data_IF_201867350727
#
_entry.id   IF_201867350727
#
_cell.length_a   1.000
_cell.length_b   1.000
_cell.length_c   1.000
_cell.angle_alpha   90.00
_cell.angle_beta   90.00
_cell.angle_gamma   90.00
#
_symmetry.space_group_name_H-M   'P 1'
#
loop_
_entity.id
_entity.type
_entity.pdbx_description
1 polymer ?
#
# COMPACT_ATOMS: atom_id res chain seq x y z
N UNK A 1 1.28 14.38 21.45
CA UNK A 1 0.89 12.99 22.39
C UNK A 1 1.67 11.88 21.94
N UNK A 2 3.11 11.51 23.03
CA UNK A 2 3.43 10.03 22.80
C UNK A 2 2.12 9.43 22.66
N UNK A 3 2.22 8.42 21.20
CA UNK A 3 1.41 6.99 21.05
C UNK A 3 0.62 6.15 22.38
N UNK A 4 -0.34 6.55 22.47
CA UNK A 4 -0.85 5.65 23.86
C UNK A 4 -0.65 4.37 23.69
N UNK A 5 0.21 3.40 24.49
CA UNK A 5 0.18 1.89 24.45
C UNK A 5 -0.13 1.21 25.55
N UNK A 6 -0.73 -0.27 24.95
CA UNK A 6 -0.96 -0.96 25.60
C UNK A 6 -0.59 -1.21 27.31
N UNK A 7 -0.86 -1.07 28.54
CA UNK A 7 -0.46 -1.64 29.66
C UNK A 7 0.02 -2.50 29.75
N UNK A 8 -0.28 -3.94 28.83
CA UNK A 8 0.47 -5.27 29.16
C UNK A 8 -0.27 -5.85 27.71
N UNK A 9 0.39 -6.57 27.40
CA UNK A 9 -0.08 -7.71 25.78
C UNK A 9 -1.27 -7.86 26.11
N UNK A 10 -2.40 -7.45 24.74
CA UNK A 10 -3.55 -7.46 24.71
C UNK A 10 -3.61 -8.73 24.35
N UNK A 11 -4.94 -9.66 24.81
CA UNK A 11 -5.52 -10.86 24.60
C UNK A 11 -5.85 -11.19 22.79
N UNK A 12 -5.72 -12.30 22.77
CA UNK A 12 -6.17 -12.64 21.69
C UNK A 12 -7.54 -13.07 21.13
N UNK A 13 -7.53 -12.20 19.75
CA UNK A 13 -9.63 -12.07 19.20
C UNK A 13 -9.24 -13.00 18.30
N UNK A 14 -10.51 -13.87 18.26
CA UNK A 14 -10.85 -14.66 17.30
C UNK A 14 -12.35 -14.13 17.21
N UNK A 15 -12.49 -14.83 15.89
CA UNK A 15 -14.49 -14.44 15.77
C UNK A 15 -15.43 -16.01 15.34
N UNK A 16 -16.31 -15.91 15.98
CA UNK A 16 -17.28 -17.12 15.99
C UNK A 16 -18.10 -17.29 14.26
N UNK A 17 -18.88 -18.30 14.47
CA UNK A 17 -19.34 -18.37 12.74
C UNK A 17 -20.11 -17.33 12.29
N UNK A 18 -20.54 -16.45 13.24
CA UNK A 18 -21.22 -15.30 12.81
C UNK A 18 -20.70 -14.12 12.26
N UNK A 19 -19.59 -14.13 12.32
CA UNK A 19 -18.33 -13.34 12.38
C UNK A 19 -18.30 -12.27 13.78
N UNK A 20 -18.99 -12.62 14.91
CA UNK A 20 -18.84 -11.60 15.97
C UNK A 20 -17.47 -12.09 16.34
N UNK A 21 -16.50 -10.68 17.24
CA UNK A 21 -15.42 -10.95 17.72
C UNK A 21 -15.17 -11.00 18.92
N UNK A 22 -14.33 -11.85 19.79
CA UNK A 22 -14.52 -11.61 21.02
C UNK A 22 -13.40 -12.05 21.31
N UNK A 23 -12.68 -11.48 22.38
CA UNK A 23 -11.43 -12.04 22.93
C UNK A 23 -11.33 -13.32 24.07
N UNK A 24 -9.88 -13.85 23.80
CA UNK A 24 -9.48 -15.06 25.02
C UNK A 24 -8.62 -14.57 25.80
N UNK A 25 -8.58 -14.38 26.71
CA UNK A 25 -7.96 -13.85 28.36
C UNK A 25 -6.91 -14.87 28.13
N UNK A 26 -6.71 -15.73 28.23
CA UNK A 26 -6.04 -17.06 28.14
C UNK A 26 -4.67 -17.07 27.70
N UNK A 27 -4.54 -16.71 26.44
CA UNK A 27 -3.80 -16.53 25.62
C UNK A 27 -3.33 -14.84 25.01
N UNK A 28 -2.19 -14.51 25.32
CA UNK A 28 -2.33 -13.04 24.25
C UNK A 28 -2.02 -13.46 23.05
N UNK A 29 -2.18 -11.56 22.29
CA UNK A 29 -2.30 -11.92 20.55
C UNK A 29 -0.75 -12.31 20.09
N UNK A 30 -0.83 -12.77 19.21
CA UNK A 30 0.33 -13.40 18.74
C UNK A 30 0.59 -12.31 17.33
N UNK A 31 1.58 -12.24 16.61
CA UNK A 31 2.17 -11.82 15.65
C UNK A 31 3.17 -12.60 14.94
N UNK A 32 2.26 -12.99 13.35
CA UNK A 32 3.55 -14.03 12.41
C UNK A 32 4.54 -12.87 11.83
N UNK A 33 5.67 -13.48 11.32
CA UNK A 33 6.37 -13.55 10.49
C UNK A 33 7.24 -14.40 9.92
N UNK A 34 6.17 -14.23 8.30
CA UNK A 34 6.69 -15.74 7.78
C UNK A 34 6.35 -16.67 8.33
N UNK A 35 5.75 -17.76 8.89
CA UNK A 35 5.60 -18.65 9.79
C UNK A 35 6.36 -19.05 11.02
N UNK A 36 6.84 -17.67 11.89
CA UNK A 36 7.36 -17.58 13.16
C UNK A 36 6.60 -16.43 13.91
N UNK A 37 5.66 -17.30 14.52
CA UNK A 37 5.01 -16.54 16.05
C UNK A 37 5.67 -16.05 17.20
N UNK A 38 5.54 -14.95 16.83
CA UNK A 38 6.04 -14.03 18.35
C UNK A 38 5.22 -13.27 19.07
N UNK A 39 5.00 -12.96 20.10
CA UNK A 39 4.50 -12.08 20.79
C UNK A 39 4.78 -10.37 20.80
N UNK A 40 4.18 -9.82 20.13
CA UNK A 40 4.46 -8.19 19.68
C UNK A 40 4.83 -7.63 20.94
N UNK A 41 6.04 -6.69 20.77
CA UNK A 41 6.19 -5.56 21.58
C UNK A 41 5.51 -4.69 22.00
N UNK A 42 5.22 -4.28 23.45
CA UNK A 42 4.02 -3.00 23.62
C UNK A 42 4.39 -1.84 22.81
N UNK A 43 5.70 -1.59 22.04
CA UNK A 43 6.14 -0.85 21.57
C UNK A 43 5.69 -1.12 20.19
N UNK A 44 5.49 -1.92 19.67
CA UNK A 44 4.86 -2.26 18.46
C UNK A 44 3.38 -2.03 18.43
N UNK A 45 2.75 -1.98 19.43
CA UNK A 45 1.28 -1.71 19.66
C UNK A 45 0.71 -0.49 19.39
N UNK A 46 -0.41 0.14 18.27
CA UNK A 46 -0.56 1.10 18.33
C UNK A 46 -2.35 0.82 18.62
N UNK A 47 -3.17 1.74 19.28
CA UNK A 47 -4.63 1.61 19.13
C UNK A 47 -5.18 1.58 17.93
N UNK A 48 -5.65 0.86 17.50
CA UNK A 48 -6.36 0.18 16.07
C UNK A 48 -7.00 2.06 15.62
N UNK A 49 -6.37 1.99 14.04
CA UNK A 49 -6.20 3.71 13.47
C UNK A 49 -7.69 3.87 13.50
N UNK A 50 -8.52 5.51 13.22
CA UNK A 50 -9.64 5.34 12.74
C UNK A 50 -9.93 5.22 11.54
N UNK A 51 -10.45 4.52 10.72
CA UNK A 51 -10.75 4.13 9.43
C UNK A 51 -9.87 2.81 9.11
N UNK A 52 -10.15 2.03 10.10
CA UNK A 52 -9.48 0.45 9.78
C UNK A 52 -10.39 -0.28 9.83
N UNK A 53 -10.14 -1.55 9.33
CA UNK A 53 -11.51 -2.55 9.50
C UNK A 53 -10.63 -3.50 10.01
N UNK A 54 -11.60 -4.73 9.99
CA UNK A 54 -11.49 -6.04 11.20
C UNK A 54 -12.07 -6.86 9.88
N UNK A 55 -11.00 -7.96 9.89
CA UNK A 55 -11.07 -9.03 8.84
C UNK A 55 -11.48 -10.40 9.06
N UNK A 56 -12.41 -11.20 8.97
CA UNK A 56 -12.66 -12.52 9.63
C UNK A 56 -11.86 -13.20 8.40
N UNK A 57 -10.92 -14.18 8.43
CA UNK A 57 -10.11 -15.18 8.21
C UNK A 57 -10.45 -16.76 7.97
N UNK A 58 -11.69 -17.13 6.71
CA UNK A 58 -12.00 -18.07 6.71
C UNK A 58 -11.10 -19.60 6.82
N UNK A 59 -11.20 -20.42 7.49
CA UNK A 59 -10.52 -21.60 7.43
C UNK A 59 -9.25 -21.26 8.02
N UNK A 60 -8.65 -20.35 8.89
CA UNK A 60 -7.66 -20.24 9.46
C UNK A 60 -7.93 -19.69 10.80
N UNK A 61 -7.18 -20.82 11.76
CA UNK A 61 -7.30 -21.15 13.53
C UNK A 61 -6.86 -19.82 13.73
N UNK A 62 -6.80 -19.41 14.91
CA UNK A 62 -6.55 -17.91 15.18
C UNK A 62 -5.16 -18.51 16.38
N UNK A 63 -3.93 -17.99 16.49
CA UNK A 63 -3.10 -18.64 17.27
C UNK A 63 -2.50 -17.53 18.10
N UNK A 64 -2.16 -17.54 19.80
CA UNK A 64 -1.80 -16.80 20.75
C UNK A 64 -0.73 -17.39 21.05
N UNK A 65 0.30 -16.02 22.34
CA UNK A 65 0.75 -16.67 23.05
C UNK A 65 0.53 -17.20 24.24
N UNK A 66 0.73 -18.34 24.60
CA UNK A 66 0.48 -18.70 26.00
C UNK A 66 1.69 -17.90 27.28
N UNK A 67 0.91 -17.09 28.24
CA UNK A 67 1.41 -16.31 29.00
C UNK A 67 2.44 -17.18 30.23
N UNK A 68 1.98 -18.54 30.54
CA UNK A 68 2.48 -19.16 31.53
C UNK A 68 4.07 -19.46 30.78
N UNK A 69 4.02 -20.48 29.24
CA UNK A 69 4.96 -20.92 28.77
C UNK A 69 5.88 -20.13 27.65
N UNK A 70 5.14 -19.02 27.38
CA UNK A 70 5.87 -18.21 26.28
C UNK A 70 5.45 -19.01 24.54
N UNK A 71 5.01 -19.75 24.63
CA UNK A 71 4.94 -20.64 23.04
C UNK A 71 3.74 -20.46 22.94
N UNK A 72 3.80 -20.27 21.19
CA UNK A 72 2.35 -20.06 20.28
C UNK A 72 1.70 -21.53 20.80
N UNK A 73 0.24 -21.33 20.79
CA UNK A 73 -0.60 -22.18 20.70
C UNK A 73 -2.33 -21.74 20.06
N UNK A 74 -2.75 -22.67 19.14
CA UNK A 74 -3.65 -22.68 18.31
C UNK A 74 -4.71 -22.54 19.04
N UNK A 75 -6.05 -21.96 18.66
CA UNK A 75 -7.55 -22.29 19.23
C UNK A 75 -7.91 -22.77 18.51
N UNK A 76 -8.27 -24.31 18.73
CA UNK A 76 -8.64 -25.23 18.07
C UNK A 76 -10.62 -25.18 18.08
N UNK A 77 -11.01 -25.11 19.12
CA UNK A 77 -12.45 -24.63 19.24
C UNK A 77 -12.58 -23.44 20.63
N UNK A 78 -13.70 -23.23 20.05
CA UNK A 78 -14.22 -21.71 20.36
C UNK A 78 -13.93 -22.04 22.16
N UNK A 79 -14.05 -21.11 23.03
CA UNK A 79 -14.22 -21.69 24.69
C UNK A 79 -15.64 -21.69 25.05
N UNK A 80 -16.18 -20.70 24.58
CA UNK A 80 -17.79 -20.37 24.81
C UNK A 80 -19.18 -21.49 24.25
N UNK A 81 -18.54 -21.91 23.44
CA UNK A 81 -19.36 -22.37 22.87
C UNK A 81 -19.21 -24.29 21.62
N UNK A 82 -17.59 -24.15 21.55
CA UNK A 82 -17.51 -24.96 20.91
C UNK A 82 -17.13 -25.32 19.42
N UNK A 83 -17.39 -24.16 18.50
CA UNK A 83 -17.45 -24.17 17.77
C UNK A 83 -16.53 -23.77 17.29
N UNK A 84 -15.76 -23.58 15.62
CA UNK A 84 -14.39 -23.41 14.88
C UNK A 84 -14.70 -22.15 14.99
N UNK A 85 -13.22 -21.71 15.77
CA UNK A 85 -12.85 -20.61 15.94
C UNK A 85 -12.40 -19.60 14.35
N UNK A 86 -12.43 -18.57 14.07
CA UNK A 86 -11.76 -18.11 13.11
C UNK A 86 -10.94 -17.05 13.36
N UNK A 87 -9.69 -17.10 12.93
CA UNK A 87 -8.67 -16.00 13.17
C UNK A 87 -9.22 -14.54 12.50
N UNK A 88 -8.81 -13.27 13.60
CA UNK A 88 -8.91 -11.78 12.76
C UNK A 88 -7.68 -11.19 12.80
N UNK A 89 -7.91 -10.71 11.53
CA UNK A 89 -6.80 -9.72 11.12
C UNK A 89 -7.77 -7.91 11.03
N UNK A 90 -6.72 -7.16 11.33
CA UNK A 90 -7.05 -5.75 11.18
C UNK A 90 -6.07 -4.92 9.25
N UNK A 91 -7.27 -4.45 8.96
CA UNK A 91 -6.09 -3.41 7.49
C UNK A 91 -6.93 -2.52 8.22
N UNK A 92 -5.40 -1.93 8.55
CA UNK A 92 -5.15 -0.85 9.28
C UNK A 92 -5.10 0.25 8.23
N UNK A 93 -5.92 1.82 8.14
CA UNK A 93 -6.08 2.77 8.05
C UNK A 93 -4.83 3.25 7.18
N UNK A 94 -4.47 4.07 5.97
CA UNK A 94 -3.64 4.68 5.51
C UNK A 94 -2.56 5.48 6.45
N UNK A 95 -1.69 5.27 5.96
CA UNK A 95 -0.17 5.80 6.70
C UNK A 95 0.17 5.22 8.02
N UNK A 96 -0.10 3.80 8.11
CA UNK A 96 0.47 3.52 8.95
C UNK A 96 1.14 2.03 8.36
N UNK A 97 2.15 1.43 9.19
CA UNK A 97 2.75 0.22 8.56
C UNK A 97 2.51 -0.53 9.53
N UNK A 98 2.64 -1.86 9.16
CA UNK A 98 2.11 -3.39 9.82
C UNK A 98 3.58 -3.60 10.37
N UNK A 99 4.30 -4.62 11.34
CA UNK A 99 5.32 -4.75 11.57
C UNK A 99 5.36 -6.47 12.11
N UNK A 100 3.79 -6.99 12.23
CA UNK A 100 3.27 -8.72 12.47
C UNK A 100 1.81 -8.31 11.35
N UNK A 101 1.56 -9.53 10.97
CA UNK A 101 0.54 -10.16 10.40
C UNK A 101 0.22 -10.98 10.93
N UNK A 102 -1.59 -11.24 10.99
CA UNK A 102 -2.33 -12.16 11.76
C UNK A 102 -1.40 -13.09 11.71
N UNK A 103 -1.87 -13.59 13.37
CA UNK A 103 -1.03 -15.22 13.59
C UNK A 103 -1.93 -16.40 13.47
N UNK A 104 -2.22 -17.59 12.68
CA UNK A 104 -2.85 -18.63 12.59
C UNK A 104 -2.28 -19.75 11.68
N UNK A 105 -3.14 -20.86 12.04
CA UNK A 105 -2.98 -21.84 11.23
C UNK A 105 -4.11 -22.22 10.47
N UNK A 106 -3.28 -22.36 9.52
CA UNK A 106 -4.12 -22.52 7.81
C UNK A 106 -5.43 -23.58 8.03
N UNK A 107 -6.23 -24.36 7.77
CA UNK A 107 -7.04 -25.03 7.30
C UNK A 107 -6.93 -25.94 6.09
N UNK A 108 -7.22 -27.16 5.77
CA UNK A 108 -7.30 -27.70 4.90
C UNK A 108 -8.20 -27.43 4.03
N UNK A 109 -8.26 -26.77 2.38
CA UNK A 109 -9.23 -26.16 1.60
C UNK A 109 -9.69 -24.67 2.16
N UNK A 110 -9.10 -23.59 3.37
CA UNK A 110 -9.15 -22.41 3.21
C UNK A 110 -9.05 -21.94 2.01
N UNK A 111 -10.12 -20.44 1.80
CA UNK A 111 -9.96 -20.35 0.50
C UNK A 111 -8.72 -18.95 0.21
N UNK A 112 -8.22 -18.49 -0.49
CA UNK A 112 -7.66 -17.38 -0.51
C UNK A 112 -8.13 -16.39 0.08
N UNK A 113 -7.33 -15.44 0.59
CA UNK A 113 -7.49 -14.32 1.56
C UNK A 113 -7.62 -13.29 0.16
N UNK A 114 -8.45 -12.01 0.15
CA UNK A 114 -8.38 -10.95 -0.72
C UNK A 114 -7.52 -10.03 -0.72
N UNK A 115 -7.11 -9.20 -1.47
CA UNK A 115 -6.19 -8.44 -2.04
C UNK A 115 -6.21 -7.18 -0.66
N UNK A 116 -5.41 -7.78 0.54
CA UNK A 116 -5.72 -6.88 1.50
C UNK A 116 -4.32 -7.01 2.37
N UNK A 117 -4.01 -5.84 3.47
CA UNK A 117 -3.08 -6.19 4.24
C UNK A 117 -3.48 -6.76 5.36
N UNK A 118 -3.02 -8.01 6.17
CA UNK A 118 -3.60 -8.85 7.53
C UNK A 118 -2.60 -8.44 8.93
N UNK A 119 -2.88 -6.78 9.13
CA UNK A 119 -2.16 -6.97 10.88
C UNK A 119 -2.87 -7.74 11.63
N UNK A 120 -1.75 -8.19 12.53
CA UNK A 120 -2.16 -8.42 13.55
C UNK A 120 -2.59 -7.87 14.80
N UNK A 121 -3.65 -8.18 15.47
CA UNK A 121 -4.91 -7.71 16.21
C UNK A 121 -5.11 -8.39 18.06
N UNK A 122 -5.22 -7.53 18.57
CA UNK A 122 -5.79 -7.90 19.80
C UNK A 122 -6.88 -7.21 20.71
N UNK A 123 -7.06 -7.22 21.12
CA UNK A 123 -7.88 -6.60 22.71
C UNK A 123 -7.56 -6.44 23.80
N UNK A 124 -7.30 -4.84 24.42
CA UNK A 124 -7.58 -4.79 25.83
C UNK A 124 -8.10 -3.80 26.20
N UNK A 125 -8.70 -3.89 27.45
CA UNK A 125 -9.19 -2.47 28.15
C UNK A 125 -10.52 -1.68 27.38
N UNK A 126 -11.42 -2.28 26.52
CA UNK A 126 -11.98 -1.27 25.49
C UNK A 126 -11.48 -1.27 24.22
N UNK A 127 -10.66 -2.00 23.89
CA UNK A 127 -10.02 -1.06 22.56
C UNK A 127 -9.21 -2.28 21.94
N UNK A 128 -9.24 -2.45 20.61
CA UNK A 128 -8.67 -2.68 19.69
C UNK A 128 -7.22 -1.88 19.35
N UNK A 129 -5.98 -3.29 19.41
CA UNK A 129 -4.52 -2.76 19.78
C UNK A 129 -4.38 -3.70 18.21
N UNK A 130 -3.81 -3.16 17.55
CA UNK A 130 -2.02 -3.49 16.01
C UNK A 130 -1.29 -3.31 16.37
N UNK A 131 -0.44 -4.88 16.10
CA UNK A 131 1.12 -4.40 15.75
C UNK A 131 1.52 -3.93 14.22
N UNK A 132 2.19 -2.05 14.72
CA UNK A 132 2.05 -1.30 13.45
C UNK A 132 2.37 -0.29 14.24
N UNK A 133 2.68 0.93 12.77
CA UNK A 133 3.25 1.94 13.57
C UNK A 133 2.67 3.01 12.79
N UNK A 134 2.22 4.23 13.08
CA UNK A 134 2.35 5.65 11.91
C UNK A 134 3.32 5.96 11.16
N UNK A 135 3.44 5.56 10.20
CA UNK A 135 4.68 5.82 9.17
C UNK A 135 4.73 7.31 8.54
N UNK A 136 3.59 7.45 8.20
CA UNK A 136 3.73 9.05 7.91
C UNK A 136 3.13 10.05 8.40
N UNK A 137 2.94 11.14 8.84
CA UNK A 137 2.54 12.14 9.88
C UNK A 137 1.50 12.85 8.95
N UNK A 138 1.41 12.59 7.38
CA UNK A 138 0.82 13.52 7.28
C UNK A 138 -0.59 13.16 7.19
N UNK A 139 -1.71 14.08 7.36
CA UNK A 139 -2.92 13.23 8.18
C UNK A 139 -4.06 13.61 6.39
N UNK A 140 -3.48 13.44 5.58
CA UNK A 140 -4.48 13.52 3.70
C UNK A 140 -4.91 12.46 3.56
N UNK A 141 -5.25 11.54 4.15
CA UNK A 141 -5.88 10.30 3.90
C UNK A 141 -6.28 9.93 5.82
N UNK A 142 -6.61 10.48 6.39
CA UNK A 142 -7.09 10.28 7.97
C UNK A 142 -8.65 10.33 7.69
N UNK A 143 -9.25 9.54 7.67
CA UNK A 143 -10.54 9.54 8.34
C UNK A 143 -11.83 10.81 8.33
N UNK A 144 -11.25 11.17 9.73
CA UNK A 144 -12.00 12.56 10.35
C UNK A 144 -11.93 13.53 9.33
N UNK A 145 -10.85 14.09 8.46
CA UNK A 145 -10.94 14.55 7.69
C UNK A 145 -11.91 14.23 6.49
N UNK A 146 -12.78 13.61 6.20
CA UNK A 146 -13.55 13.46 5.23
C UNK A 146 -14.98 13.49 5.38
N UNK A 147 -15.71 14.62 5.34
CA UNK A 147 -17.37 15.11 5.48
C UNK A 147 -18.29 14.61 4.37
N UNK A 148 -18.39 13.40 4.56
CA UNK A 148 -19.64 12.59 3.17
C UNK A 148 -20.43 13.54 2.59
N UNK A 149 -21.14 13.98 3.08
CA UNK A 149 -22.54 15.42 2.48
C UNK A 149 -21.34 16.35 1.70
N UNK A 150 -19.95 16.99 2.48
CA UNK A 150 -19.44 17.88 1.38
C UNK A 150 -18.92 17.23 0.49
N UNK A 151 -18.35 16.15 -0.03
CA UNK A 151 -18.03 15.02 -0.55
C UNK A 151 -19.17 14.94 -1.72
N UNK A 152 -20.07 14.16 -1.52
CA UNK A 152 -21.51 14.03 -2.62
C UNK A 152 -21.64 15.41 -3.01
N UNK A 153 -21.84 16.51 -2.65
CA UNK A 153 -21.84 17.52 -3.05
C UNK A 153 -20.45 18.14 -4.18
N UNK A 154 -19.40 18.20 -3.71
CA UNK A 154 -18.47 18.79 -4.36
C UNK A 154 -18.45 17.93 -5.56
N UNK A 155 -18.36 16.67 -5.60
CA UNK A 155 -18.10 15.58 -6.60
C UNK A 155 -19.06 15.60 -7.72
N UNK A 156 -20.50 16.00 -7.31
CA UNK A 156 -21.45 16.14 -8.18
C UNK A 156 -21.69 17.35 -8.75
N UNK A 157 -21.22 18.36 -8.63
CA UNK A 157 -21.05 19.90 -9.04
C UNK A 157 -20.02 20.15 -10.22
N UNK A 158 -18.71 18.91 -9.57
CA UNK A 158 -17.28 19.02 -10.85
C UNK A 158 -17.85 18.33 -11.79
N UNK A 159 -18.61 17.08 -11.56
CA UNK A 159 -19.40 16.18 -12.44
C UNK A 159 -20.19 16.64 -13.89
N UNK A 160 -20.88 17.92 -13.28
CA UNK A 160 -22.22 18.49 -13.91
C UNK A 160 -21.15 19.36 -14.62
N UNK A 161 -20.25 20.24 -13.63
CA UNK A 161 -19.22 20.99 -14.53
C UNK A 161 -18.40 20.66 -15.65
N UNK A 162 -17.95 19.43 -15.59
CA UNK A 162 -17.30 18.95 -16.89
C UNK A 162 -17.94 17.89 -17.12
N UNK A 163 -19.29 17.91 -18.23
CA UNK A 163 -20.36 16.17 -17.93
C UNK A 163 -19.16 15.75 -19.69
N UNK A 164 -18.93 16.16 -20.30
CA UNK A 164 -17.85 15.88 -21.25
C UNK A 164 -16.36 14.91 -21.03
N UNK A 165 -15.94 15.63 -19.82
CA UNK A 165 -14.50 15.18 -19.32
C UNK A 165 -14.77 13.44 -18.62
N UNK A 166 -14.12 12.59 -19.55
CA UNK A 166 -14.46 11.18 -19.19
C UNK A 166 -13.52 10.76 -17.86
N UNK A 167 -12.50 11.98 -17.95
CA UNK A 167 -11.91 11.38 -16.71
C UNK A 167 -12.14 11.64 -15.47
N UNK A 168 -13.14 12.94 -15.40
CA UNK A 168 -13.58 13.88 -14.35
C UNK A 168 -15.02 12.48 -14.12
N UNK A 169 -15.75 11.97 -14.75
CA UNK A 169 -17.03 11.05 -14.47
C UNK A 169 -16.07 9.34 -13.95
N UNK A 170 -15.07 9.05 -14.57
CA UNK A 170 -14.09 7.82 -13.86
C UNK A 170 -14.17 8.21 -12.34
N UNK A 171 -13.34 9.47 -12.05
CA UNK A 171 -12.66 9.63 -10.82
C UNK A 171 -14.39 10.10 -9.88
N UNK A 172 -15.20 10.61 -10.43
CA UNK A 172 -16.53 10.81 -9.76
C UNK A 172 -16.89 8.88 -9.01
N UNK A 173 -16.97 8.35 -9.80
CA UNK A 173 -17.55 6.67 -9.24
C UNK A 173 -16.27 6.58 -8.95
N UNK A 174 -14.75 6.47 -8.56
CA UNK A 174 -14.45 5.96 -8.18
C UNK A 174 -14.16 7.04 -6.26
N UNK A 175 -14.54 8.33 -5.95
CA UNK A 175 -14.78 8.78 -5.64
C UNK A 175 -16.45 8.54 -4.15
N UNK A 176 -17.32 8.06 -5.13
CA UNK A 176 -18.71 8.09 -4.27
C UNK A 176 -18.93 6.62 -4.46
N UNK A 177 -18.69 5.54 -5.23
CA UNK A 177 -18.65 3.94 -5.37
C UNK A 177 -17.56 3.48 -4.52
N UNK A 178 -16.64 3.53 -4.55
CA UNK A 178 -15.11 3.01 -3.93
C UNK A 178 -14.54 3.39 -2.80
N UNK A 179 -15.01 5.37 -2.42
CA UNK A 179 -14.42 5.58 -1.09
C UNK A 179 -13.47 6.03 -1.83
N UNK A 180 -12.39 6.28 -2.71
CA UNK A 180 -11.01 5.81 -3.17
C UNK A 180 -10.60 7.47 -2.41
N UNK A 181 -9.36 7.79 -1.42
CA UNK A 181 -8.90 8.72 -0.67
C UNK A 181 -8.56 9.65 -1.64
N UNK A 182 -7.98 9.25 -2.63
CA UNK A 182 -7.44 9.96 -3.91
C UNK A 182 -8.34 11.15 -4.49
N UNK A 183 -9.32 10.38 -5.13
CA UNK A 183 -10.57 10.83 -5.69
C UNK A 183 -11.59 11.82 -4.80
N UNK A 184 -11.47 11.63 -3.45
CA UNK A 184 -12.24 12.33 -2.21
C UNK A 184 -11.17 13.78 -2.25
N UNK A 185 -9.76 13.68 -1.88
CA UNK A 185 -9.10 14.58 -2.30
C UNK A 185 -9.21 15.63 -3.28
N UNK A 186 -9.44 15.18 -4.80
CA UNK A 186 -9.09 16.07 -5.65
C UNK A 186 -10.76 16.55 -6.12
N UNK A 187 -11.69 16.10 -5.26
CA UNK A 187 -12.83 16.64 -5.57
C UNK A 187 -13.09 17.33 -4.01
N UNK A 188 -12.07 17.49 -3.55
CA UNK A 188 -12.49 18.43 -2.11
C UNK A 188 -11.20 19.59 -2.48
N UNK A 189 -10.30 19.63 -3.62
CA UNK A 189 -9.71 20.60 -3.73
C UNK A 189 -8.28 20.65 -2.97
N UNK A 190 -7.62 20.03 -2.78
CA UNK A 190 -6.28 19.65 -1.75
C UNK A 190 -5.48 17.92 -2.07
N UNK A 191 -4.36 18.99 -2.16
CA UNK A 191 -3.34 17.86 -1.80
C UNK A 191 -3.21 16.71 -2.95
N UNK A 192 -3.07 15.36 -3.07
CA UNK A 192 -2.84 14.62 -4.12
C UNK A 192 -4.43 14.15 -4.97
N UNK A 193 -4.38 14.89 -6.50
CA UNK A 193 -5.10 14.34 -7.45
C UNK A 193 -4.98 13.38 -8.48
N UNK A 194 -5.79 12.06 -8.23
CA UNK A 194 -5.08 11.13 -9.16
C UNK A 194 -5.32 10.98 -10.49
N UNK A 195 -4.62 10.64 -11.86
CA UNK A 195 -5.03 10.98 -12.91
C UNK A 195 -4.97 9.70 -13.79
N UNK A 196 -5.73 8.55 -14.20
CA UNK A 196 -5.60 7.17 -14.18
C UNK A 196 -5.72 7.57 -15.81
N UNK A 197 -4.82 7.13 -16.45
CA UNK A 197 -4.84 6.87 -17.89
C UNK A 197 -4.53 5.76 -18.82
N UNK A 198 -4.40 4.41 -18.05
CA UNK A 198 -3.69 3.41 -18.75
C UNK A 198 -4.81 2.42 -18.81
N UNK A 199 -5.67 1.92 -19.90
CA UNK A 199 -6.37 0.73 -19.16
C UNK A 199 -5.35 -0.81 -19.43
N UNK A 200 -4.24 -0.63 -19.80
CA UNK A 200 -3.36 -1.87 -19.67
C UNK A 200 -1.87 -2.17 -18.99
N UNK A 201 -1.99 -3.08 -19.08
CA UNK A 201 -0.34 -3.25 -18.36
C UNK A 201 0.49 -4.08 -19.05
N UNK A 202 1.94 -4.00 -18.71
CA UNK A 202 2.75 -5.13 -19.47
C UNK A 202 3.18 -5.91 -18.37
N UNK A 203 2.29 -5.93 -16.74
CA UNK A 203 2.88 -6.68 -16.07
C UNK A 203 1.79 -8.20 -15.56
N UNK A 204 1.75 -9.08 -15.26
CA UNK A 204 0.58 -9.98 -14.57
C UNK A 204 0.68 -10.35 -12.95
N UNK A 205 1.41 -9.24 -12.45
CA UNK A 205 1.63 -9.28 -11.02
C UNK A 205 0.22 -10.41 -10.71
N UNK A 206 1.13 -11.38 -9.45
CA UNK A 206 0.42 -12.04 -8.54
C UNK A 206 -0.65 -11.57 -7.89
N UNK A 207 -0.52 -10.47 -6.88
CA UNK A 207 -1.32 -9.46 -6.36
C UNK A 207 -1.50 -8.50 -7.20
N UNK A 208 -2.02 -8.38 -8.18
CA UNK A 208 -2.60 -6.83 -9.33
C UNK A 208 -3.92 -6.57 -8.24
N UNK A 209 -4.12 -5.57 -7.98
CA UNK A 209 -4.99 -5.02 -7.39
C UNK A 209 -6.25 -3.99 -8.38
N UNK A 210 -5.73 -3.77 -9.41
CA UNK A 210 -6.15 -3.05 -10.54
C UNK A 210 -7.19 -4.14 -11.50
N UNK A 211 -6.67 -5.54 -11.32
CA UNK A 211 -7.05 -6.48 -11.97
C UNK A 211 -7.44 -8.16 -11.58
N UNK A 212 -7.97 -8.57 -11.37
CA UNK A 212 -7.60 -9.55 -10.28
C UNK A 212 -9.10 -10.89 -11.43
N UNK A 213 -8.57 -12.06 -11.51
CA UNK A 213 -9.54 -13.38 -12.01
C UNK A 213 -10.97 -13.21 -11.67
N UNK A 214 -12.43 -13.45 -12.15
CA UNK A 214 -13.06 -13.47 -11.65
C UNK A 214 -13.68 -14.39 -10.91
N UNK A 215 -14.26 -14.11 -9.82
CA UNK A 215 -15.18 -15.37 -9.27
C UNK A 215 -14.72 -15.29 -7.51
N UNK A 216 -13.19 -15.17 -7.32
CA UNK A 216 -12.73 -15.17 -6.44
C UNK A 216 -12.64 -14.44 -4.72
N UNK A 217 -12.09 -13.28 -5.88
CA UNK A 217 -11.86 -11.98 -4.97
C UNK A 217 -11.86 -10.63 -6.05
N UNK A 218 -13.08 -9.77 -6.10
CA UNK A 218 -12.99 -8.68 -7.22
C UNK A 218 -12.55 -7.91 -6.76
N UNK A 219 -11.66 -7.25 -7.75
CA UNK A 219 -10.86 -5.77 -7.87
C UNK A 219 -11.73 -4.88 -6.84
N UNK A 220 -10.96 -3.74 -5.93
CA UNK A 220 -11.68 -2.91 -4.99
C UNK A 220 -12.03 -1.76 -5.62
N UNK A 221 -11.70 -1.97 -7.24
CA UNK A 221 -12.17 -0.65 -8.03
C UNK A 221 -11.40 -0.80 -9.46
N UNK A 222 -12.57 -0.87 -9.89
CA UNK A 222 -12.82 -1.30 -11.59
C UNK A 222 -11.55 -0.27 -12.52
N UNK A 223 -11.34 -0.94 -13.46
CA UNK A 223 -9.91 -0.52 -14.48
C UNK A 223 -10.53 0.48 -15.09
N UNK A 224 -9.89 1.69 -15.31
CA UNK A 224 -10.11 2.50 -16.46
C UNK A 224 -10.13 1.68 -18.11
N UNK A 225 -11.06 1.93 -18.36
CA UNK A 225 -11.46 1.26 -19.81
C UNK A 225 -11.01 2.45 -21.12
N UNK A 226 -10.51 3.31 -21.31
CA UNK A 226 -10.32 4.08 -22.13
C UNK A 226 -9.09 5.13 -21.67
N UNK A 227 -8.00 5.93 -22.98
CA UNK A 227 -6.96 6.33 -22.64
C UNK A 227 -7.45 7.92 -22.77
N UNK A 228 -8.17 8.38 -21.60
CA UNK A 228 -8.32 9.84 -21.76
C UNK A 228 -7.27 11.14 -22.64
N UNK A 229 -7.89 11.80 -23.05
CA UNK A 229 -6.55 12.76 -24.11
C UNK A 229 -6.09 13.63 -23.21
N UNK A 230 -4.97 14.25 -23.58
CA UNK A 230 -4.17 15.35 -23.10
C UNK A 230 -5.07 16.44 -22.66
N UNK A 231 -5.71 17.00 -22.92
CA UNK A 231 -6.78 17.69 -22.86
C UNK A 231 -7.71 17.70 -21.67
N UNK A 232 -8.18 16.23 -21.80
CA UNK A 232 -8.83 16.10 -20.49
C UNK A 232 -8.55 16.13 -19.26
N UNK A 233 -6.76 15.66 -19.30
CA UNK A 233 -6.09 15.80 -18.13
C UNK A 233 -5.72 16.43 -17.69
N UNK A 234 -5.27 17.79 -18.52
CA UNK A 234 -5.00 19.07 -17.93
C UNK A 234 -6.44 19.81 -17.56
N UNK A 235 -7.40 19.44 -18.16
CA UNK A 235 -8.51 20.30 -17.94
C UNK A 235 -8.97 20.34 -15.92
N UNK A 236 -8.52 19.34 -15.68
CA UNK A 236 -8.68 19.08 -14.12
C UNK A 236 -7.52 19.13 -13.55
N UNK A 237 -6.15 19.02 -14.33
CA UNK A 237 -5.27 18.70 -13.39
C UNK A 237 -4.35 20.68 -13.16
N UNK A 238 -4.46 21.33 -14.60
CA UNK A 238 -3.88 22.70 -14.05
C UNK A 238 -5.06 23.22 -13.45
N UNK A 239 -5.90 23.68 -13.26
CA UNK A 239 -6.77 23.86 -11.98
C UNK A 239 -6.36 23.66 -10.21
N UNK A 240 -6.17 22.20 -10.79
CA UNK A 240 -5.70 21.71 -9.17
C UNK A 240 -4.31 22.33 -8.70
N UNK A 241 -3.11 21.87 -9.63
CA UNK A 241 -1.93 22.29 -9.33
C UNK A 241 -1.76 23.72 -8.86
N UNK A 242 -2.62 24.84 -9.49
CA UNK A 242 -3.12 26.11 -9.34
C UNK A 242 -3.05 26.51 -8.01
N UNK A 243 -4.37 25.70 -7.44
CA UNK A 243 -5.04 26.55 -6.24
C UNK A 243 -4.96 25.02 -4.70
N UNK A 244 -4.89 24.25 -5.17
CA UNK A 244 -4.84 22.93 -4.25
C UNK A 244 -3.60 23.45 -3.47
N UNK A 245 -3.89 23.09 -1.50
CA UNK A 245 -2.40 23.21 -1.10
C UNK A 245 -1.60 21.99 -1.21
N UNK A 246 -0.38 22.17 -1.24
CA UNK A 246 0.54 21.25 -1.48
C UNK A 246 0.40 20.26 -2.68
N UNK A 247 -0.04 20.50 -3.57
CA UNK A 247 -0.48 20.08 -4.73
C UNK A 247 0.26 18.95 -5.61
N UNK A 248 -0.13 18.11 -5.44
CA UNK A 248 0.37 16.73 -6.61
C UNK A 248 -0.70 16.46 -7.43
N UNK A 249 -0.28 15.95 -8.86
CA UNK A 249 -0.99 15.32 -9.69
C UNK A 249 -0.49 14.20 -9.86
N UNK A 250 -1.03 12.68 -9.97
CA UNK A 250 -0.24 11.76 -10.12
C UNK A 250 -0.84 10.69 -11.07
N UNK A 251 -0.07 10.23 -11.99
CA UNK A 251 -0.37 9.61 -12.95
C UNK A 251 0.03 7.78 -12.09
N UNK A 252 -0.48 6.79 -12.28
CA UNK A 252 -0.59 5.37 -12.10
C UNK A 252 -1.45 5.21 -10.71
N UNK A 253 -2.96 4.74 -10.58
CA UNK A 253 -3.20 4.79 -9.54
C UNK A 253 -4.06 3.37 -9.77
N UNK A 254 -4.70 3.14 -8.55
CA UNK A 254 -5.45 1.84 -8.08
C UNK A 254 -6.33 0.92 -9.02
N UNK A 255 -6.84 1.89 -9.93
CA UNK A 255 -8.08 1.88 -11.25
C UNK A 255 -7.55 1.89 -12.36
N UNK A 256 -5.95 1.83 -12.61
CA UNK A 256 -4.94 1.80 -14.54
C UNK A 256 -4.08 0.72 -14.15
N UNK A 257 -3.82 0.53 -15.40
CA UNK A 257 -2.37 -0.51 -15.67
C UNK A 257 -1.46 0.02 -15.91
N UNK A 258 -0.18 0.13 -16.26
CA UNK A 258 0.80 0.45 -16.46
C UNK A 258 0.59 1.84 -17.25
N UNK A 259 0.99 3.46 -16.72
CA UNK A 259 0.97 4.43 -17.27
C UNK A 259 1.56 4.91 -18.30
N UNK A 260 3.10 4.07 -18.35
CA UNK A 260 4.07 4.06 -19.24
C UNK A 260 4.11 3.86 -20.44
N UNK A 261 2.82 2.72 -20.31
CA UNK A 261 2.50 2.18 -21.62
C UNK A 261 1.72 3.70 -22.52
N UNK A 262 1.40 4.45 -21.75
CA UNK A 262 0.83 5.42 -22.60
C UNK A 262 1.41 7.00 -22.58
N UNK A 263 2.79 7.14 -22.29
CA UNK A 263 4.05 7.84 -22.73
C UNK A 263 3.59 8.92 -23.66
N UNK A 264 3.12 8.88 -25.09
CA UNK A 264 3.03 10.10 -25.52
C UNK A 264 1.54 10.99 -25.14
N UNK A 265 0.83 10.11 -24.68
CA UNK A 265 -0.47 11.25 -23.68
C UNK A 265 0.10 12.02 -22.42
N UNK A 266 1.04 11.37 -21.90
CA UNK A 266 1.36 12.01 -20.51
C UNK A 266 2.65 13.03 -20.88
N UNK A 267 3.19 12.89 -21.69
CA UNK A 267 4.30 13.73 -22.28
C UNK A 267 3.28 15.03 -22.51
N UNK A 268 2.11 14.87 -23.46
CA UNK A 268 1.77 16.23 -24.09
C UNK A 268 0.96 16.84 -22.72
N UNK A 269 0.54 15.75 -21.78
CA UNK A 269 -0.53 16.56 -21.06
C UNK A 269 0.28 17.13 -19.74
N UNK A 270 1.28 16.56 -19.55
CA UNK A 270 2.81 17.18 -18.56
C UNK A 270 3.16 18.91 -19.29
N UNK A 271 3.38 18.66 -20.93
CA UNK A 271 3.60 19.81 -21.45
C UNK A 271 2.55 20.87 -21.37
N UNK A 272 0.97 20.90 -21.27
CA UNK A 272 0.19 21.31 -21.47
C UNK A 272 0.21 21.75 -20.06
N UNK A 273 0.25 20.58 -18.74
CA UNK A 273 0.19 21.49 -17.45
C UNK A 273 1.61 22.05 -17.28
N UNK A 274 2.88 21.85 -17.26
CA UNK A 274 3.76 23.14 -17.29
C UNK A 274 3.61 23.90 -18.07
N UNK A 275 3.40 24.46 -19.26
CA UNK A 275 3.25 25.17 -19.71
C UNK A 275 1.70 26.21 -19.39
N UNK A 276 0.78 25.89 -18.30
CA UNK A 276 0.05 26.85 -17.84
C UNK A 276 0.32 27.13 -16.45
N UNK A 277 1.08 26.35 -15.44
CA UNK A 277 1.59 26.67 -14.59
C UNK A 277 2.80 25.89 -13.90
N UNK A 278 3.71 26.90 -13.01
CA UNK A 278 5.13 25.98 -12.35
C UNK A 278 4.64 25.68 -10.86
N UNK A 279 3.38 25.80 -10.83
CA UNK A 279 3.07 25.29 -9.39
C UNK A 279 2.81 23.57 -9.01
N UNK A 280 3.44 23.31 -8.35
CA UNK A 280 3.29 21.72 -7.69
C UNK A 280 3.48 20.93 -8.56
N UNK A 281 3.57 19.42 -7.75
CA UNK A 281 4.14 18.21 -8.32
C UNK A 281 3.55 17.40 -9.09
N UNK A 282 4.09 16.96 -10.72
CA UNK A 282 3.68 15.84 -11.23
C UNK A 282 4.38 14.77 -11.30
N UNK A 283 3.92 13.84 -10.74
CA UNK A 283 4.39 12.20 -10.11
C UNK A 283 3.91 11.10 -11.04
N UNK A 284 4.61 10.31 -10.74
CA UNK A 284 3.95 9.10 -11.52
C UNK A 284 4.23 8.08 -10.62
N UNK A 285 3.17 7.00 -10.71
CA UNK A 285 3.38 5.78 -9.92
C UNK A 285 3.48 4.80 -10.87
N UNK A 286 4.43 4.20 -10.91
CA UNK A 286 5.02 2.93 -12.00
C UNK A 286 5.41 1.54 -11.84
N UNK A 287 5.37 0.53 -12.54
CA UNK A 287 6.47 -0.38 -12.46
C UNK A 287 7.65 0.13 -12.87
N UNK A 288 7.95 1.45 -13.63
CA UNK A 288 9.00 1.59 -14.33
C UNK A 288 10.00 1.02 -15.05
N UNK A 289 9.06 -0.16 -15.57
CA UNK A 289 9.85 -1.12 -16.47
C UNK A 289 10.09 -0.43 -17.78
N UNK A 290 10.23 0.82 -18.29
CA UNK A 290 10.41 1.44 -19.31
C UNK A 290 11.08 2.45 -19.48
N UNK A 291 12.42 2.50 -19.71
CA UNK A 291 13.11 3.15 -19.77
C UNK A 291 13.61 4.88 -20.47
N UNK A 292 13.28 4.02 -21.70
CA UNK A 292 12.66 5.67 -22.94
C UNK A 292 11.97 6.11 -22.51
N UNK A 293 10.26 5.63 -21.88
CA UNK A 293 9.52 6.33 -21.65
C UNK A 293 9.60 6.90 -20.22
N UNK A 294 10.10 6.96 -19.38
CA UNK A 294 10.37 7.66 -18.26
C UNK A 294 11.54 8.50 -18.56
N UNK A 295 12.54 8.66 -19.95
CA UNK A 295 13.41 9.76 -20.09
C UNK A 295 12.77 10.47 -21.11
N UNK A 296 11.71 10.39 -21.84
CA UNK A 296 10.64 11.13 -22.48
C UNK A 296 9.68 11.96 -21.57
N UNK A 297 9.33 11.71 -20.36
CA UNK A 297 8.91 11.87 -19.71
C UNK A 297 9.53 12.94 -18.66
N UNK A 298 10.81 12.57 -18.43
CA UNK A 298 11.47 13.85 -17.75
C UNK A 298 11.57 15.35 -18.70
N UNK A 299 12.25 14.99 -20.04
CA UNK A 299 11.93 16.07 -20.90
C UNK A 299 10.77 17.04 -21.02
N UNK A 300 10.05 16.20 -20.57
CA UNK A 300 8.46 17.13 -20.40
C UNK A 300 8.23 17.33 -19.31
N UNK A 301 9.03 17.55 -18.37
CA UNK A 301 8.55 17.90 -17.15
C UNK A 301 8.06 17.24 -16.01
N UNK A 302 8.19 16.22 -16.20
CA UNK A 302 7.74 15.25 -14.66
C UNK A 302 8.96 15.43 -13.93
N UNK A 303 8.20 15.63 -12.11
CA UNK A 303 8.78 15.98 -11.22
C UNK A 303 9.33 14.80 -10.54
N UNK A 304 8.70 13.65 -10.47
CA UNK A 304 8.68 12.51 -9.51
C UNK A 304 8.41 11.21 -9.98
N UNK A 305 8.82 10.48 -9.83
CA UNK A 305 8.35 8.72 -10.11
C UNK A 305 8.21 8.00 -8.64
N UNK A 306 7.68 7.45 -8.73
CA UNK A 306 7.04 6.31 -7.32
C UNK A 306 7.16 5.07 -8.12
N UNK A 307 8.40 4.22 -8.02
CA UNK A 307 8.94 2.86 -8.64
C UNK A 307 7.98 1.93 -7.43
N UNK A 308 7.11 0.89 -8.08
CA UNK A 308 6.53 0.07 -7.35
C UNK A 308 7.39 -1.30 -7.78
N UNK A 309 7.73 -2.00 -6.07
CA UNK A 309 9.21 -3.15 -5.88
C UNK A 309 8.27 -3.92 -4.72
N UNK A 310 7.96 -5.01 -5.28
CA UNK A 310 7.94 -6.39 -3.97
C UNK A 310 9.16 -6.67 -3.72
N UNK A 311 10.27 -6.88 -4.47
CA UNK A 311 11.56 -7.24 -3.73
C UNK A 311 12.70 -6.39 -4.96
N UNK A 312 13.98 -6.08 -3.84
CA UNK A 312 14.93 -6.06 -4.97
C UNK A 312 16.06 -7.18 -5.50
N UNK A 313 15.83 -8.70 -5.10
CA UNK A 313 16.10 -9.21 -5.76
C UNK A 313 15.29 -10.04 -6.53
N UNK A 314 16.41 -9.81 -8.31
CA UNK A 314 15.81 -9.88 -9.65
C UNK A 314 14.83 -10.92 -9.91
N UNK A 315 14.86 -12.38 -9.06
CA UNK A 315 14.40 -13.46 -9.30
C UNK A 315 12.83 -13.69 -8.59
N UNK A 316 13.01 -13.00 -7.43
CA UNK A 316 11.73 -12.92 -6.81
C UNK A 316 10.73 -11.51 -7.15
N UNK A 317 11.59 -10.72 -7.89
CA UNK A 317 10.93 -9.93 -8.18
C UNK A 317 10.12 -9.90 -9.84
N UNK A 318 10.57 -10.93 -10.44
CA UNK A 318 10.41 -11.61 -11.75
C UNK A 318 8.71 -12.60 -11.10
N UNK A 319 9.26 -13.46 -10.35
CA UNK A 319 8.05 -14.31 -10.14
C UNK A 319 6.40 -13.53 -9.44
N UNK A 320 7.21 -12.30 -8.89
CA UNK A 320 5.54 -11.84 -8.31
C UNK A 320 5.30 -11.04 -9.51
N UNK A 321 5.74 -9.97 -10.25
CA UNK A 321 5.44 -9.06 -11.50
C UNK A 321 5.22 -9.88 -12.61
N UNK A 322 5.70 -10.81 -12.87
CA UNK A 322 5.31 -11.77 -14.21
C UNK A 322 5.69 -10.33 -15.61
N UNK A 323 6.62 -10.15 -15.50
CA UNK A 323 6.90 -8.62 -16.46
C UNK A 323 6.82 -9.08 -17.84
N UNK A 324 5.96 -8.55 -18.72
CA UNK A 324 5.84 -8.82 -20.11
C UNK A 324 7.26 -7.53 -20.77
N UNK A 325 8.56 -8.11 -21.09
CA UNK A 325 9.08 -6.98 -21.90
C UNK A 325 9.79 -6.32 -20.57
N UNK A 326 10.11 -6.25 -19.67
CA UNK A 326 10.59 -5.74 -18.73
C UNK A 326 11.66 -6.87 -18.10
N UNK A 327 12.53 -5.97 -17.21
CA UNK A 327 13.21 -6.57 -15.62
C UNK A 327 13.56 -5.67 -14.70
N UNK A 328 13.97 -6.20 -13.68
CA UNK A 328 14.38 -5.47 -12.34
C UNK A 328 15.44 -4.50 -13.06
N UNK A 329 16.53 -4.90 -14.15
CA UNK A 329 17.68 -3.79 -14.53
C UNK A 329 16.89 -2.65 -15.31
N UNK A 330 15.98 -2.72 -16.15
CA UNK A 330 15.45 -1.92 -16.51
C UNK A 330 14.57 -1.12 -15.67
N UNK A 331 13.84 -1.26 -14.30
CA UNK A 331 13.41 -0.55 -13.13
C UNK A 331 14.89 0.05 -12.52
N UNK A 332 16.20 -0.68 -12.42
CA UNK A 332 16.97 0.25 -11.93
C UNK A 332 17.30 1.36 -13.07
N UNK A 333 17.56 1.43 -14.29
CA UNK A 333 18.13 1.94 -15.49
C UNK A 333 16.78 3.39 -15.30
N UNK A 334 15.73 3.08 -15.00
CA UNK A 334 14.62 4.33 -14.91
C UNK A 334 14.72 4.95 -13.94
N UNK A 335 14.98 4.29 -12.66
CA UNK A 335 15.38 5.35 -11.57
C UNK A 335 16.87 5.90 -11.43
N UNK A 336 17.97 5.62 -12.27
CA UNK A 336 18.85 6.64 -12.38
C UNK A 336 18.81 7.24 -13.53
N UNK A 337 18.08 7.35 -14.52
CA UNK A 337 17.58 8.42 -15.34
C UNK A 337 16.87 9.47 -14.52
N UNK A 338 15.74 9.15 -13.85
CA UNK A 338 15.71 10.41 -12.86
C UNK A 338 16.66 10.88 -12.36
N UNK A 339 17.40 10.19 -11.55
CA UNK A 339 18.27 10.70 -10.73
C UNK A 339 19.44 11.93 -11.67
N UNK A 340 19.96 11.11 -12.69
CA UNK A 340 20.70 11.87 -13.48
C UNK A 340 19.83 13.72 -13.76
N UNK A 341 18.74 13.49 -14.04
CA UNK A 341 18.00 14.56 -14.49
C UNK A 341 17.92 15.62 -13.18
N UNK A 342 18.26 15.14 -12.38
CA UNK A 342 17.94 15.88 -10.60
C UNK A 342 16.65 16.11 -10.56
N UNK A 343 15.66 14.64 -10.98
CA UNK A 343 14.05 14.66 -10.22
C UNK A 343 14.18 13.31 -9.29
N UNK A 344 13.21 13.41 -8.62
CA UNK A 344 12.52 13.08 -7.17
C UNK A 344 12.46 11.87 -7.26
N UNK A 345 12.93 10.02 -6.46
CA UNK A 345 12.63 8.93 -6.73
C UNK A 345 12.09 8.52 -5.72
N UNK A 346 10.97 8.00 -5.33
CA UNK A 346 10.12 7.43 -4.42
C UNK A 346 10.37 5.57 -4.73
N UNK A 347 10.75 5.15 -3.65
CA UNK A 347 10.30 3.67 -3.79
C UNK A 347 9.10 2.78 -2.97
N UNK A 348 8.34 2.55 -4.05
CA UNK A 348 6.95 2.21 -3.33
C UNK A 348 6.87 0.21 -2.82
N UNK A 349 8.38 0.08 -1.77
CA UNK A 349 8.43 -0.95 -1.25
C UNK A 349 7.25 -1.86 0.05
N UNK A 350 6.77 -2.83 -0.97
CA UNK A 350 5.79 -3.68 -0.35
C UNK A 350 6.22 -4.44 1.20
N UNK A 351 5.68 -4.06 2.52
CA UNK A 351 6.06 -4.45 3.65
C UNK A 351 5.23 -5.65 3.76
N UNK A 352 6.00 -6.61 4.14
CA UNK A 352 6.12 -7.87 4.50
C UNK A 352 6.49 -8.65 5.88
N UNK A 353 6.34 -8.79 7.02
CA UNK A 353 7.21 -8.68 7.85
C UNK A 353 7.66 -10.51 7.68
N UNK A 354 8.60 -10.95 8.20
CA UNK A 354 9.59 -12.09 7.76
C UNK A 354 10.08 -12.45 6.33
N UNK A 355 9.62 -11.15 5.31
CA UNK A 355 10.17 -11.30 3.80
C UNK A 355 10.91 -10.10 3.73
N UNK A 356 10.18 -8.53 4.02
CA UNK A 356 10.91 -7.27 3.76
C UNK A 356 12.14 -7.25 4.62
N UNK A 357 12.09 -8.11 5.57
CA UNK A 357 13.16 -7.85 6.62
C UNK A 357 13.88 -8.95 6.86
N UNK A 358 14.45 -10.52 5.60
CA UNK A 358 14.67 -10.93 5.40
C UNK A 358 16.17 -10.36 5.09
N UNK A 359 17.47 -10.78 6.10
CA UNK A 359 18.53 -10.77 5.43
C UNK A 359 19.14 -10.67 4.20
N UNK A 360 18.45 -11.25 3.26
CA UNK A 360 19.09 -11.59 2.06
C UNK A 360 18.52 -10.26 1.13
N UNK A 361 17.40 -10.28 1.21
CA UNK A 361 16.71 -9.16 1.17
C UNK A 361 16.92 -7.68 1.60
N UNK A 362 16.89 -7.73 2.72
CA UNK A 362 17.73 -6.77 3.44
C UNK A 362 18.86 -6.17 2.73
N UNK A 363 19.87 -6.79 2.33
CA UNK A 363 20.78 -6.86 1.83
C UNK A 363 21.25 -6.36 0.33
N UNK A 364 19.85 -6.94 -0.46
CA UNK A 364 19.64 -6.68 -1.76
C UNK A 364 19.30 -5.40 -2.06
N UNK A 365 18.15 -5.05 -1.33
CA UNK A 365 17.60 -3.06 -0.90
C UNK A 365 18.44 -2.76 -0.61
N UNK A 366 19.68 -2.63 0.47
CA UNK A 366 20.81 -1.82 0.55
C UNK A 366 21.58 -1.48 -0.83
N UNK A 367 21.68 -2.55 -1.58
CA UNK A 367 22.78 -2.65 -2.55
C UNK A 367 21.76 -1.57 -3.95
N UNK A 368 20.52 -1.87 -4.07
CA UNK A 368 19.76 -1.04 -5.09
C UNK A 368 19.81 0.51 -4.33
N UNK A 369 19.86 0.99 -3.28
CA UNK A 369 19.65 2.38 -2.88
C UNK A 369 21.37 3.04 -3.16
N UNK A 370 22.29 2.21 -2.85
CA UNK A 370 23.69 2.24 -3.03
C UNK A 370 23.98 2.78 -4.97
N UNK A 371 23.28 1.96 -5.48
CA UNK A 371 24.06 2.05 -6.63
C UNK A 371 22.99 2.47 -7.27
N UNK A 372 21.55 3.40 -7.12
CA UNK A 372 20.19 3.65 -7.84
C UNK A 372 19.96 5.22 -7.16
N UNK A 373 20.84 5.51 -5.78
CA UNK A 373 20.09 6.33 -5.21
C UNK A 373 18.66 6.60 -5.06
N UNK A 374 17.43 6.22 -4.49
CA UNK A 374 16.62 6.86 -4.45
C UNK A 374 16.25 7.92 -3.26
N UNK A 375 15.19 8.72 -3.50
CA UNK A 375 15.28 9.55 -2.21
C UNK A 375 14.86 9.56 -0.81
N UNK A 376 13.68 8.51 -1.27
CA UNK A 376 12.35 8.51 -0.14
C UNK A 376 11.98 6.54 -0.54
N UNK A 377 11.49 6.24 0.82
CA UNK A 377 10.80 4.74 0.44
C UNK A 377 9.68 5.01 1.37
N UNK A 378 8.45 4.44 0.46
CA UNK A 378 6.88 4.27 1.37
C UNK A 378 6.79 3.05 1.22
N UNK A 379 6.33 3.31 2.76
CA UNK A 379 6.56 1.83 4.10
C UNK A 379 4.93 1.37 3.52
N UNK A 380 4.67 1.22 2.47
CA UNK A 380 3.15 0.53 2.06
C UNK A 380 3.26 -1.07 2.38
N UNK A 381 1.91 -1.29 3.16
CA UNK A 381 1.70 -2.53 3.59
C UNK A 381 1.67 -3.56 1.96
N UNK A 382 2.00 -4.95 2.09
CA UNK A 382 1.77 -5.97 1.03
C UNK A 382 0.27 -5.95 1.22
N UNK A 383 -0.24 -6.06 0.56
CA UNK A 383 -2.10 -6.42 -0.02
C UNK A 383 -2.05 -7.82 -0.83
N UNK A 384 -1.85 -8.73 -0.09
CA UNK A 384 -1.95 -10.03 -0.32
C UNK A 384 -1.86 -11.09 0.80
N UNK A 385 -2.60 -12.46 0.30
CA UNK A 385 -2.20 -13.55 1.40
C UNK A 385 -1.05 -13.60 1.81
N UNK A 386 -0.26 -13.67 3.05
CA UNK A 386 0.81 -13.54 3.70
C UNK A 386 0.85 -15.12 2.58
N UNK A 387 0.82 -16.48 2.70
CA UNK A 387 1.27 -17.51 2.62
C UNK A 387 1.25 -18.09 1.16
N UNK A 388 0.62 -17.15 0.63
CA UNK A 388 0.47 -17.43 -0.60
C UNK A 388 1.00 -16.52 -1.48
N UNK A 389 1.52 -15.56 -1.34
CA UNK A 389 2.96 -14.76 -1.49
C UNK A 389 4.20 -15.13 -1.35
N UNK A 390 4.07 -15.75 -0.25
CA UNK A 390 5.57 -16.42 0.37
C UNK A 390 5.73 -17.88 -0.95
N UNK A 391 4.37 -18.69 -1.08
CA UNK A 391 4.18 -19.81 -2.09
C UNK A 391 4.78 -19.24 -3.43
N UNK A 392 4.62 -18.35 -4.07
CA UNK A 392 4.65 -17.35 -5.89
C UNK A 392 6.20 -17.10 -5.71
N UNK A 393 6.25 -16.56 -4.67
CA UNK A 393 8.00 -16.03 -4.62
C UNK A 393 9.41 -17.07 -4.58
N UNK A 394 8.93 -18.28 -3.66
CA UNK A 394 8.93 -19.54 -3.11
C UNK A 394 10.28 -18.78 -1.82
N UNK A 395 9.68 -17.54 -1.25
CA UNK A 395 10.96 -17.25 -0.67
C UNK A 395 11.09 -18.60 0.83
N UNK A 396 12.35 -18.63 0.94
CA UNK A 396 12.98 -19.25 2.03
C UNK A 396 13.93 -18.48 2.64
N UNK A 397 13.74 -18.35 3.37
CA UNK A 397 14.34 -17.46 4.65
C UNK A 397 15.61 -17.76 4.89
N UNK A 398 16.87 -16.73 5.11
CA UNK A 398 18.32 -17.38 4.46
C UNK A 398 18.43 -16.99 5.87
N UNK A 399 17.61 -16.24 7.26
CA UNK A 399 18.17 -16.49 8.57
C UNK A 399 16.96 -15.80 9.43
N UNK A 400 17.27 -15.46 10.82
CA UNK A 400 16.32 -14.91 11.50
C UNK A 400 15.81 -13.63 11.32
N UNK A 401 14.62 -13.14 10.94
CA UNK A 401 14.47 -12.07 10.13
C UNK A 401 14.96 -10.93 11.07
N UNK A 402 14.98 -9.50 10.40
CA UNK A 402 15.69 -8.13 11.76
C UNK A 402 15.01 -7.81 12.47
N UNK A 403 13.45 -7.97 12.13
CA UNK A 403 12.40 -7.16 12.33
C UNK A 403 12.10 -6.22 12.00
N UNK A 404 11.20 -5.62 11.38
CA UNK A 404 10.64 -4.27 10.96
C UNK A 404 10.96 -3.23 11.41
N UNK A 405 10.94 -2.85 12.66
CA UNK A 405 11.53 -1.47 13.04
C UNK A 405 13.15 -1.28 13.18
N UNK A 406 13.77 -2.75 12.97
CA UNK A 406 14.81 -2.81 12.95
C UNK A 406 15.86 -2.99 11.44
N UNK A 407 14.99 -3.41 10.91
CA UNK A 407 15.19 -2.92 9.27
C UNK A 407 15.33 -1.66 8.93
N UNK A 408 14.11 -1.22 9.51
CA UNK A 408 13.62 0.58 9.30
C UNK A 408 14.85 1.57 9.79
N UNK A 409 15.46 1.39 11.17
CA UNK A 409 16.76 1.57 11.58
C UNK A 409 17.94 1.39 11.00
N UNK A 410 18.07 0.38 10.53
CA UNK A 410 19.33 0.22 9.69
C UNK A 410 19.25 0.69 8.63
N UNK A 411 18.07 1.09 7.78
CA UNK A 411 18.12 1.60 6.78
C UNK A 411 18.60 3.14 6.63
N UNK A 412 18.09 3.93 7.94
CA UNK A 412 18.13 4.86 8.40
C UNK A 412 19.39 5.67 8.70
N UNK A 413 20.13 4.37 9.49
CA UNK A 413 21.86 4.64 9.93
C UNK A 413 22.32 4.53 9.06
N UNK A 414 22.21 3.50 8.06
CA UNK A 414 23.04 3.54 6.95
C UNK A 414 22.99 4.53 5.11
N UNK A 415 21.64 5.35 5.31
CA UNK A 415 21.51 5.96 4.25
C UNK A 415 20.92 7.33 5.30
N UNK A 416 21.90 8.04 5.87
CA UNK A 416 21.06 9.32 6.50
C UNK A 416 20.36 10.39 5.46
N UNK A 417 20.62 10.22 4.39
CA UNK A 417 19.80 11.14 3.56
C UNK A 417 18.56 10.69 2.70
N UNK A 418 18.41 9.09 2.91
CA UNK A 418 17.05 8.77 2.52
C UNK A 418 15.96 8.90 3.72
N UNK A 419 14.51 9.26 2.94
CA UNK A 419 13.50 9.55 3.94
C UNK A 419 12.53 8.59 3.50
N UNK A 420 11.69 8.43 4.72
CA UNK A 420 10.50 7.53 4.54
C UNK A 420 9.16 7.91 4.72
N UNK A 421 8.03 7.26 4.47
CA UNK A 421 7.03 7.85 4.98
C UNK A 421 6.13 6.68 4.34
N UNK A 422 4.96 7.37 3.49
CA UNK A 422 3.37 6.56 3.08
C UNK A 422 2.74 6.94 1.73
N UNK A 423 2.77 8.23 1.72
CA UNK A 423 2.29 9.26 0.45
C UNK A 423 3.64 9.82 -0.17
N UNK A 424 3.21 10.23 -1.49
CA UNK A 424 3.69 11.20 -2.38
C UNK A 424 4.19 12.86 -1.57
N UNK A 425 5.38 12.73 -1.92
CA UNK A 425 5.39 13.99 -1.27
C UNK A 425 5.44 15.22 -2.54
N UNK A 426 5.30 16.49 -1.52
CA UNK A 426 5.43 17.39 -2.50
C UNK A 426 6.78 18.09 -2.62
N UNK A 427 6.87 18.53 -3.86
CA UNK A 427 8.36 18.88 -3.76
C UNK A 427 8.25 20.55 -4.03
N UNK A 428 6.88 21.26 -4.92
CA UNK A 428 6.86 22.08 -4.99
C UNK A 428 6.02 22.72 -4.84
#
# INVERSE_FOLDING_TARGET
MPPRRPARPPSLVFANSRGEILDFPDLYMAGDSCGRFAQPETDDLIELPPGSELFVLPGRLPAGINPATGEAEVLSSNPHDGSAPQAVAAFMAPAHTLVYTAAYRTTAGAPLLPLFAYAAVGWQAGKFWVAGFRSDPDPRQDADRFNQKTINRRTAAMMKRLPANRLVQHLGRCCLSYGCPAARNFFLGRWEAPLPTSPVCNASCAGCISLQPSGCCPAAQERISFVPSPREIAEIAVPHLTTAERAIVSFGQGCEGEPLLQAPTLEKSIRLMRGSTSRGTINLNSNAGLPAAVERLIDAGLDSIRVSLNSARPALHELYYRPRGFSLRDVRRSIILMKKAGRHVSLNYFILPGFTDDPDEYRALCGLIETCGPDYIQLRNLNMDPEWYMRVVHHRSSGKPLGIRNWLEGLRTRFPLLRFGYFNPPLR
#
